data_IF_111651956268
#
_entry.id   IF_111651956268
#
_cell.length_a   1.000
_cell.length_b   1.000
_cell.length_c   1.000
_cell.angle_alpha   90.00
_cell.angle_beta   90.00
_cell.angle_gamma   90.00
#
_symmetry.space_group_name_H-M   'P 1'
#
loop_
_entity.id
_entity.type
_entity.pdbx_description
1 polymer ?
#
# COMPACT_ATOMS: atom_id res chain seq x y z
N UNK A 1 -11.06 -20.69 11.20
CA UNK A 1 -9.59 -19.40 10.78
C UNK A 1 -9.57 -19.86 9.39
N UNK A 2 -8.84 -21.55 9.41
CA UNK A 2 -8.38 -22.27 8.24
C UNK A 2 -9.01 -21.99 6.63
N UNK A 3 -10.30 -21.15 6.72
CA UNK A 3 -11.24 -21.43 5.37
C UNK A 3 -10.83 -19.49 5.53
N UNK A 4 -10.60 -18.30 5.79
CA UNK A 4 -10.58 -17.22 5.96
C UNK A 4 -8.85 -17.20 5.16
N UNK A 5 -8.31 -17.64 5.81
CA UNK A 5 -6.62 -17.79 5.24
C UNK A 5 -6.57 -18.54 3.79
N UNK A 6 -6.95 -19.69 4.17
CA UNK A 6 -7.53 -20.52 2.65
C UNK A 6 -7.56 -19.18 1.32
N UNK A 7 -9.09 -18.59 1.04
CA UNK A 7 -9.49 -17.28 0.46
C UNK A 7 -8.60 -16.27 0.25
N UNK A 8 -8.01 -15.96 1.05
CA UNK A 8 -6.77 -14.90 1.06
C UNK A 8 -5.50 -15.23 0.46
N UNK A 9 -4.98 -16.74 0.87
CA UNK A 9 -3.44 -17.43 0.32
C UNK A 9 -4.27 -17.15 -1.36
N UNK A 10 -5.40 -18.41 -1.66
CA UNK A 10 -5.71 -18.22 -3.22
C UNK A 10 -5.81 -16.67 -3.64
N UNK A 11 -6.51 -15.61 -3.03
CA UNK A 11 -6.53 -14.24 -3.97
C UNK A 11 -5.25 -14.16 -4.55
N UNK A 12 -4.36 -14.04 -3.54
CA UNK A 12 -2.76 -13.73 -3.60
C UNK A 12 -2.07 -14.60 -4.73
N UNK A 13 -2.48 -15.77 -4.75
CA UNK A 13 -1.84 -16.60 -5.68
C UNK A 13 -2.25 -16.22 -6.94
N UNK A 14 -3.75 -15.45 -7.28
CA UNK A 14 -4.45 -15.16 -8.54
C UNK A 14 -3.43 -13.87 -8.88
N UNK A 15 -3.12 -13.11 -7.87
CA UNK A 15 -2.57 -11.80 -7.78
C UNK A 15 -1.08 -11.80 -8.20
N UNK A 16 -0.62 -12.65 -8.01
CA UNK A 16 0.78 -13.40 -8.09
C UNK A 16 1.03 -13.93 -9.48
N UNK A 17 0.40 -15.04 -9.62
CA UNK A 17 0.17 -15.54 -11.32
C UNK A 17 -0.36 -14.71 -11.94
N UNK A 18 -0.57 -13.39 -11.78
CA UNK A 18 -1.73 -13.01 -12.93
C UNK A 18 -0.45 -12.05 -13.76
N UNK A 19 -0.27 -11.85 -15.35
CA UNK A 19 0.44 -11.93 -15.94
C UNK A 19 0.87 -9.99 -15.74
N UNK A 20 1.63 -9.72 -16.09
CA UNK A 20 2.37 -8.53 -16.12
C UNK A 20 1.92 -7.49 -16.33
N UNK A 21 0.69 -6.86 -17.05
CA UNK A 21 -0.42 -5.72 -17.06
C UNK A 21 -0.75 -5.74 -15.84
N UNK A 22 -0.48 -6.66 -14.41
CA UNK A 22 -1.43 -6.35 -13.35
C UNK A 22 -0.44 -5.21 -12.41
N UNK A 23 0.61 -5.04 -12.76
CA UNK A 23 1.79 -4.26 -11.75
C UNK A 23 1.57 -2.64 -11.97
N UNK A 24 1.47 -2.45 -13.26
CA UNK A 24 0.90 -1.02 -13.61
C UNK A 24 -0.60 -0.33 -13.48
N UNK A 25 -1.50 -1.40 -13.20
CA UNK A 25 -2.89 -1.30 -12.80
C UNK A 25 -3.06 -0.94 -10.98
N UNK A 26 -1.99 -2.27 -10.71
CA UNK A 26 -2.13 -2.36 -8.85
C UNK A 26 -1.71 -0.70 -8.59
N UNK A 27 -0.98 0.53 -9.04
CA UNK A 27 -0.40 1.22 -8.29
C UNK A 27 -2.13 2.31 -8.55
N UNK A 28 -2.87 2.43 -9.47
CA UNK A 28 -3.68 3.19 -9.29
C UNK A 28 -5.12 2.46 -8.42
N UNK A 29 -5.19 1.02 -7.91
CA UNK A 29 -5.87 0.45 -6.89
C UNK A 29 -5.23 1.15 -5.22
N UNK A 30 -4.50 0.65 -5.53
CA UNK A 30 -3.86 0.80 -4.02
C UNK A 30 -3.63 1.98 -3.41
N UNK A 31 -3.82 3.66 -4.71
CA UNK A 31 -4.10 4.80 -4.75
C UNK A 31 -5.68 5.28 -4.00
N UNK A 32 -6.49 4.68 -5.13
CA UNK A 32 -8.27 4.24 -4.14
C UNK A 32 -8.15 3.53 -2.87
N UNK A 33 -7.30 2.69 -2.75
CA UNK A 33 -7.81 2.04 -1.12
C UNK A 33 -7.06 3.19 -0.22
N UNK A 34 -5.74 3.45 -0.23
CA UNK A 34 -5.02 4.84 0.13
C UNK A 34 -6.74 6.18 0.52
N UNK A 35 -6.83 6.16 -0.54
CA UNK A 35 -7.96 7.28 -0.61
C UNK A 35 -9.14 6.67 0.03
N UNK A 36 -9.80 5.77 0.00
CA UNK A 36 -10.67 5.56 1.07
C UNK A 36 -10.70 5.26 1.82
N UNK A 37 -9.23 4.34 2.33
CA UNK A 37 -8.95 4.45 3.99
C UNK A 37 -8.35 5.73 4.84
N UNK A 38 -8.18 6.58 4.26
CA UNK A 38 -7.94 8.19 4.91
C UNK A 38 -9.44 8.60 4.90
N UNK A 39 -10.11 8.61 3.85
CA UNK A 39 -11.52 9.27 4.03
C UNK A 39 -12.18 8.28 5.33
N UNK A 40 -12.19 7.22 5.49
CA UNK A 40 -12.31 6.11 6.19
C UNK A 40 -12.35 6.60 7.71
N UNK A 41 -10.68 7.18 7.89
CA UNK A 41 -9.91 7.56 9.25
C UNK A 41 -10.85 8.82 9.94
N UNK A 42 -10.65 9.73 8.58
CA UNK A 42 -11.30 11.06 8.97
C UNK A 42 -12.84 10.93 8.75
N UNK A 43 -13.41 10.13 9.06
CA UNK A 43 -14.68 10.18 8.92
C UNK A 43 -15.37 9.82 10.74
N UNK A 44 -13.81 8.60 11.10
CA UNK A 44 -14.20 7.74 12.14
C UNK A 44 -13.27 9.07 13.26
N UNK A 45 -12.46 9.78 12.86
CA UNK A 45 -11.48 10.75 13.30
C UNK A 45 -12.60 11.79 14.46
N UNK A 46 -13.33 12.37 13.05
CA UNK A 46 -14.16 12.86 13.35
C UNK A 46 -16.03 12.37 14.54
N UNK A 47 -15.76 11.25 14.69
CA UNK A 47 -17.07 11.05 15.16
C UNK A 47 -16.24 10.49 16.53
N UNK A 48 -15.25 9.88 16.75
CA UNK A 48 -14.48 10.13 18.33
C UNK A 48 -13.47 10.80 18.98
N UNK A 49 -12.93 12.16 18.40
CA UNK A 49 -12.76 13.01 19.35
C UNK A 49 -11.90 14.29 18.68
N UNK A 50 -12.33 15.33 18.53
CA UNK A 50 -11.48 16.53 18.52
C UNK A 50 -9.78 16.29 19.52
N UNK A 51 -8.86 15.80 18.82
CA UNK A 51 -7.45 16.25 19.84
C UNK A 51 -6.43 15.29 19.04
N UNK A 52 -5.66 15.88 18.66
CA UNK A 52 -4.38 15.32 18.27
C UNK A 52 -3.63 15.20 17.07
N UNK A 53 -3.64 15.91 16.27
CA UNK A 53 -2.70 15.78 15.19
C UNK A 53 -1.57 15.11 14.58
N UNK A 54 -1.08 14.12 13.98
CA UNK A 54 0.35 13.75 13.70
C UNK A 54 0.01 13.05 12.60
N UNK A 55 0.73 13.59 11.08
CA UNK A 55 0.58 13.41 9.95
C UNK A 55 0.97 11.81 9.80
N UNK A 56 0.75 11.03 8.89
CA UNK A 56 1.60 9.95 8.39
C UNK A 56 2.60 9.81 7.99
N UNK A 57 3.77 9.74 8.58
CA UNK A 57 5.10 9.10 7.47
C UNK A 57 5.25 8.91 6.54
N UNK A 58 5.40 9.80 5.47
CA UNK A 58 6.03 8.99 4.28
C UNK A 58 6.51 7.59 4.15
N UNK A 59 6.59 6.79 4.49
CA UNK A 59 7.58 5.85 4.08
C UNK A 59 7.95 6.12 2.59
N UNK A 60 9.11 6.60 2.05
CA UNK A 60 9.50 6.36 1.04
C UNK A 60 10.51 4.97 0.85
N UNK A 61 10.15 3.93 0.22
CA UNK A 61 11.10 3.04 -0.33
C UNK A 61 12.65 3.70 -0.82
N UNK A 62 13.50 3.48 0.15
CA UNK A 62 14.75 3.69 -0.27
C UNK A 62 14.86 2.27 -1.18
N UNK A 63 15.19 2.48 -2.15
CA UNK A 63 15.60 1.11 -3.04
C UNK A 63 16.61 2.26 -3.97
N UNK A 64 18.26 1.53 -3.68
CA UNK A 64 19.60 1.80 -4.35
C UNK A 64 19.35 1.70 -5.75
N UNK A 65 20.61 2.48 -6.29
CA UNK A 65 20.98 2.23 -7.42
C UNK A 65 22.22 2.84 -7.27
N UNK A 66 23.23 1.78 -7.28
CA UNK A 66 24.42 2.01 -8.00
C UNK A 66 24.91 2.26 -9.18
N UNK A 67 26.51 2.85 -9.34
CA UNK A 67 27.18 2.76 -10.49
C UNK A 67 28.35 3.77 -10.41
N UNK A 68 28.85 3.14 -10.60
CA UNK A 68 30.52 3.72 -10.27
C UNK A 68 30.81 4.62 -11.20
N UNK A 69 31.99 5.40 -11.14
CA UNK A 69 32.80 6.51 -11.58
C UNK A 69 34.10 6.37 -10.89
N UNK A 70 34.89 5.42 -11.27
CA UNK A 70 36.66 5.77 -11.51
C UNK A 70 37.43 7.01 -11.99
N UNK A 71 38.58 7.36 -11.25
CA UNK A 71 39.03 8.67 -11.63
C UNK A 71 39.27 9.79 -10.68
N UNK A 72 39.55 10.75 -10.38
CA UNK A 72 41.17 11.07 -9.89
C UNK A 72 41.60 11.17 -8.42
#
# INVERSE_FOLDING_TARGET
MKKIIQKISAALQVVLLAPIKLPGKALNIIKYIALGLGVVETVLEDKDNKGEESPPDQILPNQEKGGQDEIQ
#
